data_IF_214203632300
#
_entry.id   IF_214203632300
#
_cell.length_a   1.000
_cell.length_b   1.000
_cell.length_c   1.000
_cell.angle_alpha   90.00
_cell.angle_beta   90.00
_cell.angle_gamma   90.00
#
_symmetry.space_group_name_H-M   'P 1'
#
loop_
_entity.id
_entity.type
_entity.pdbx_description
1 polymer ?
#
# COMPACT_ATOMS: atom_id res chain seq x y z
N UNK A 1 -19.46 -3.22 -3.19
CA UNK A 1 -19.32 -4.15 -4.35
C UNK A 1 -19.45 -5.55 -4.01
N UNK A 2 -20.45 -6.50 -4.38
CA UNK A 2 -20.46 -8.11 -3.88
C UNK A 2 -19.58 -8.47 -4.75
N UNK A 3 -18.96 -9.92 -4.16
CA UNK A 3 -17.89 -10.70 -4.77
C UNK A 3 -17.78 -10.73 -6.86
N UNK A 4 -19.48 -10.58 -7.01
CA UNK A 4 -19.46 -10.81 -8.31
C UNK A 4 -19.02 -9.28 -9.46
N UNK A 5 -19.48 -8.01 -9.00
CA UNK A 5 -19.41 -7.25 -9.34
C UNK A 5 -17.90 -7.00 -9.07
N UNK A 6 -17.06 -7.15 -8.12
CA UNK A 6 -15.68 -7.25 -8.18
C UNK A 6 -14.78 -7.88 -9.06
N UNK A 7 -15.90 -9.12 -9.28
CA UNK A 7 -14.90 -9.99 -11.01
C UNK A 7 -15.33 -9.25 -12.21
N UNK A 8 -16.27 -8.90 -12.37
CA UNK A 8 -16.96 -8.11 -13.39
C UNK A 8 -16.23 -6.92 -13.97
N UNK A 9 -15.85 -6.20 -12.39
CA UNK A 9 -15.04 -4.70 -12.86
C UNK A 9 -13.80 -5.14 -13.09
N UNK A 10 -12.90 -6.24 -13.27
CA UNK A 10 -12.39 -7.10 -13.81
C UNK A 10 -12.25 -7.33 -15.60
N UNK A 11 -13.35 -7.82 -15.83
CA UNK A 11 -13.49 -7.77 -17.34
C UNK A 11 -13.06 -6.45 -18.49
N UNK A 12 -13.80 -5.54 -17.74
CA UNK A 12 -13.42 -4.04 -18.33
C UNK A 12 -11.74 -4.65 -18.65
N UNK A 13 -11.64 -4.15 -19.92
CA UNK A 13 -10.07 -4.10 -20.81
C UNK A 13 -9.31 -2.99 -20.66
N UNK A 14 -10.28 -1.87 -19.92
CA UNK A 14 -9.41 -0.55 -19.59
C UNK A 14 -8.91 -0.76 -18.48
N UNK A 15 -8.87 -1.33 -17.40
CA UNK A 15 -9.19 -1.81 -15.96
C UNK A 15 -7.56 -2.15 -16.40
N UNK A 16 -7.40 -3.49 -17.09
CA UNK A 16 -5.99 -4.24 -17.65
C UNK A 16 -5.12 -3.45 -18.17
N UNK A 17 -5.88 -2.98 -19.42
CA UNK A 17 -5.07 -1.80 -19.84
C UNK A 17 -3.98 -0.64 -18.87
N UNK A 18 -4.98 0.01 -17.67
CA UNK A 18 -4.29 0.81 -16.57
C UNK A 18 -3.53 0.18 -15.96
N UNK A 19 -3.41 -0.93 -15.53
CA UNK A 19 -1.99 -2.22 -14.71
C UNK A 19 -1.24 -1.99 -15.86
N UNK A 20 -1.51 -2.93 -16.99
CA UNK A 20 -0.37 -3.10 -18.19
C UNK A 20 0.74 -2.16 -18.65
N UNK A 21 -0.41 -0.76 -18.50
CA UNK A 21 0.19 0.32 -18.63
C UNK A 21 1.20 1.30 -17.85
N UNK A 22 1.09 0.81 -16.06
CA UNK A 22 1.72 1.30 -15.37
C UNK A 22 2.98 0.56 -15.43
N UNK A 23 4.10 1.49 -15.53
CA UNK A 23 5.41 1.26 -16.06
C UNK A 23 6.16 0.94 -14.47
N UNK A 24 6.29 1.71 -13.70
CA UNK A 24 6.58 1.12 -12.15
C UNK A 24 6.33 0.07 -11.72
N UNK A 25 4.78 -0.54 -11.51
CA UNK A 25 4.25 -1.76 -11.39
C UNK A 25 4.77 -2.71 -12.23
N UNK A 26 5.07 -2.76 -13.13
CA UNK A 26 5.62 -3.79 -14.28
C UNK A 26 7.00 -4.20 -14.09
N UNK A 27 7.44 -2.85 -13.67
CA UNK A 27 9.42 -3.44 -13.73
C UNK A 27 9.15 -3.63 -12.68
N UNK A 28 8.47 -3.43 -11.18
CA UNK A 28 9.11 -3.83 -10.00
C UNK A 28 8.57 -5.08 -9.92
N UNK A 29 7.66 -5.87 -10.10
CA UNK A 29 7.49 -7.18 -10.41
C UNK A 29 8.67 -8.05 -10.98
N UNK A 30 8.53 -7.48 -12.48
CA UNK A 30 9.67 -7.66 -13.67
C UNK A 30 11.06 -8.23 -12.48
N UNK A 31 11.53 -7.24 -12.43
CA UNK A 31 12.66 -7.30 -11.43
C UNK A 31 12.98 -8.09 -10.19
N UNK A 32 11.97 -7.89 -9.40
CA UNK A 32 11.89 -9.00 -8.36
C UNK A 32 12.06 -10.35 -8.79
N UNK A 33 11.10 -10.43 -9.53
CA UNK A 33 11.41 -12.28 -10.31
C UNK A 33 12.74 -12.37 -10.68
N UNK A 34 13.09 -11.22 -11.69
CA UNK A 34 14.44 -12.12 -12.36
C UNK A 34 15.52 -11.73 -11.25
N UNK A 35 15.56 -10.72 -10.39
CA UNK A 35 16.66 -10.68 -9.44
C UNK A 35 16.96 -12.11 -8.42
N UNK A 36 15.47 -12.85 -8.66
CA UNK A 36 15.16 -13.51 -7.79
C UNK A 36 15.51 -15.26 -8.31
N UNK A 37 15.84 -15.20 -9.34
CA UNK A 37 15.71 -16.44 -10.92
C UNK A 37 16.43 -17.80 -10.16
N UNK A 38 17.38 -17.91 -9.33
CA UNK A 38 18.02 -18.64 -8.43
C UNK A 38 16.89 -19.29 -7.89
N UNK A 39 16.22 -18.63 -7.22
CA UNK A 39 15.03 -18.80 -6.12
C UNK A 39 13.88 -19.45 -7.15
N UNK A 40 13.76 -19.83 -8.48
CA UNK A 40 12.47 -19.73 -9.21
C UNK A 40 12.72 -20.44 -10.04
N UNK A 41 13.52 -21.37 -10.32
CA UNK A 41 14.41 -21.94 -11.79
C UNK A 41 14.14 -23.27 -10.85
N UNK A 42 12.91 -24.36 -11.90
CA UNK A 42 12.87 -25.34 -11.69
C UNK A 42 11.80 -25.37 -10.48
N UNK A 43 10.98 -24.62 -9.89
CA UNK A 43 10.10 -24.29 -8.86
C UNK A 43 8.98 -24.73 -9.60
N UNK A 44 7.85 -24.57 -8.71
CA UNK A 44 6.56 -24.44 -8.73
C UNK A 44 6.00 -23.31 -8.40
N UNK A 45 5.58 -22.77 -9.17
CA UNK A 45 4.74 -21.09 -8.83
C UNK A 45 3.28 -20.94 -8.66
N UNK A 46 2.61 -20.17 -7.94
CA UNK A 46 1.10 -20.05 -7.90
C UNK A 46 1.30 -18.60 -8.31
N UNK A 47 -0.04 -18.15 -9.19
CA UNK A 47 0.35 -17.09 -9.70
C UNK A 47 -1.56 -16.59 -8.90
N UNK A 48 -2.06 -15.69 -7.71
CA UNK A 48 -3.27 -15.77 -7.51
C UNK A 48 -3.96 -14.70 -8.38
N UNK A 49 -4.49 -14.60 -8.71
CA UNK A 49 -5.35 -13.25 -9.63
C UNK A 49 -4.48 -13.30 -10.94
N UNK A 50 -4.55 -13.29 -11.55
CA UNK A 50 -3.40 -13.87 -12.83
C UNK A 50 -3.83 -12.93 -13.74
N UNK A 51 -4.93 -12.44 -13.47
CA UNK A 51 -5.22 -11.63 -14.49
C UNK A 51 -5.03 -11.69 -16.29
N UNK A 52 -4.30 -11.33 -16.66
CA UNK A 52 -4.05 -11.92 -17.90
C UNK A 52 -2.45 -12.82 -18.28
N UNK A 53 -2.12 -12.45 -17.01
CA UNK A 53 -0.65 -13.97 -17.03
C UNK A 53 0.84 -13.42 -17.17
N UNK A 54 0.78 -11.79 -17.02
CA UNK A 54 1.74 -11.20 -17.58
C UNK A 54 2.96 -11.93 -16.17
N UNK A 55 2.27 -11.85 -15.11
CA UNK A 55 3.23 -12.39 -13.69
C UNK A 55 3.60 -13.93 -13.60
N UNK A 56 2.45 -14.72 -14.17
CA UNK A 56 2.64 -15.85 -14.67
C UNK A 56 3.69 -16.26 -15.96
N UNK A 57 4.07 -15.45 -17.35
CA UNK A 57 4.91 -15.12 -17.79
C UNK A 57 5.99 -14.66 -17.80
N UNK A 58 6.68 -13.67 -16.86
CA UNK A 58 7.81 -13.59 -16.12
C UNK A 58 8.24 -14.74 -15.45
N UNK A 59 7.42 -15.33 -14.44
CA UNK A 59 7.93 -16.73 -14.07
C UNK A 59 8.25 -17.56 -14.23
N UNK A 60 7.15 -18.08 -15.49
CA UNK A 60 7.75 -18.96 -16.33
C UNK A 60 9.11 -18.79 -17.45
N UNK A 61 9.22 -17.61 -17.86
CA UNK A 61 10.59 -16.56 -18.14
C UNK A 61 11.94 -16.84 -17.54
N UNK A 62 11.93 -16.62 -15.72
CA UNK A 62 12.70 -16.77 -14.95
C UNK A 62 13.14 -18.75 -14.83
N UNK A 63 12.54 -19.53 -15.57
CA UNK A 63 12.89 -20.73 -14.97
C UNK A 63 11.70 -21.72 -14.69
N UNK A 64 10.67 -21.52 -14.18
CA UNK A 64 9.76 -22.11 -13.19
C UNK A 64 9.44 -23.62 -14.45
N UNK A 65 9.55 -24.21 -13.20
CA UNK A 65 9.15 -26.02 -13.67
C UNK A 65 7.51 -26.01 -14.46
N UNK A 66 6.66 -25.19 -13.17
CA UNK A 66 5.77 -24.88 -13.38
C UNK A 66 4.92 -23.90 -12.68
N UNK A 67 3.86 -22.80 -13.67
CA UNK A 67 3.13 -22.24 -12.94
C UNK A 67 1.67 -22.72 -13.21
N UNK A 68 0.89 -22.33 -11.80
CA UNK A 68 -0.65 -22.35 -12.01
C UNK A 68 -0.76 -20.79 -11.57
N UNK A 69 -1.67 -20.73 -12.90
CA UNK A 69 -2.02 -18.89 -12.86
C UNK A 69 -3.83 -19.08 -12.33
N UNK A 70 -3.92 -18.96 -11.17
CA UNK A 70 -5.49 -18.46 -10.52
C UNK A 70 -5.86 -17.23 -10.99
N UNK A 71 -7.38 -17.17 -11.80
CA UNK A 71 -7.87 -16.22 -12.25
C UNK A 71 -9.97 -16.77 -12.03
N UNK A 72 -10.03 -15.45 -11.72
CA UNK A 72 -11.79 -15.86 -11.19
C UNK A 72 -12.85 -15.05 -12.16
N UNK A 73 -12.03 -14.09 -12.69
CA UNK A 73 -13.14 -13.46 -13.79
C UNK A 73 -12.84 -13.78 -15.58
N UNK A 74 -13.66 -13.61 -16.06
CA UNK A 74 -13.42 -13.94 -17.49
C UNK A 74 -12.06 -13.63 -18.12
N UNK A 75 -11.28 -12.43 -17.80
CA UNK A 75 -9.68 -12.79 -18.58
C UNK A 75 -9.01 -13.34 -18.32
N UNK A 76 -9.30 -14.88 -17.40
CA UNK A 76 -8.42 -15.95 -18.02
C UNK A 76 -8.11 -16.62 -19.48
N UNK A 77 -9.25 -16.09 -20.25
CA UNK A 77 -9.50 -16.33 -21.77
C UNK A 77 -8.41 -15.76 -22.19
N UNK A 78 -8.21 -14.32 -22.04
CA UNK A 78 -7.21 -13.84 -23.09
C UNK A 78 -5.68 -14.35 -22.34
N UNK A 79 -5.62 -14.30 -20.92
CA UNK A 79 -4.29 -15.14 -20.48
C UNK A 79 -4.04 -16.50 -21.18
N UNK A 80 -5.15 -17.17 -21.46
CA UNK A 80 -4.99 -18.58 -22.11
C UNK A 80 -4.06 -18.22 -23.53
N UNK A 81 -4.42 -17.33 -24.39
CA UNK A 81 -4.01 -16.79 -25.92
C UNK A 81 -2.72 -16.05 -25.06
N UNK A 82 -2.19 -15.22 -24.18
CA UNK A 82 -1.19 -14.31 -24.10
C UNK A 82 -0.31 -15.91 -23.51
N UNK A 83 -0.56 -17.16 -22.91
CA UNK A 83 0.34 -17.88 -22.78
C UNK A 83 0.84 -18.86 -23.70
N UNK A 84 -0.28 -19.00 -25.00
CA UNK A 84 0.08 -19.48 -26.44
C UNK A 84 1.31 -18.81 -27.05
N UNK A 85 0.77 -17.55 -26.79
CA UNK A 85 1.34 -16.39 -28.01
C UNK A 85 2.63 -16.24 -27.26
N UNK A 86 3.29 -16.77 -26.14
CA UNK A 86 4.38 -16.60 -25.80
C UNK A 86 5.00 -18.27 -25.64
N UNK A 87 4.52 -19.19 -26.26
CA UNK A 87 4.65 -20.45 -26.12
C UNK A 87 5.05 -21.30 -24.89
N UNK A 88 4.20 -21.25 -23.53
CA UNK A 88 4.68 -21.24 -22.29
C UNK A 88 3.80 -21.90 -21.67
N UNK A 89 2.50 -22.99 -23.17
CA UNK A 89 1.62 -23.63 -22.46
C UNK A 89 1.74 -24.94 -21.63
N UNK A 90 3.37 -25.34 -22.13
CA UNK A 90 3.60 -26.75 -21.53
C UNK A 90 4.16 -26.20 -19.66
N UNK A 91 4.36 -25.29 -19.55
CA UNK A 91 4.93 -24.74 -18.29
C UNK A 91 3.84 -23.66 -17.07
N UNK A 92 2.41 -22.78 -18.35
CA UNK A 92 1.81 -22.63 -17.26
C UNK A 92 0.39 -23.50 -17.88
N UNK A 93 -0.38 -23.53 -16.48
CA UNK A 93 -1.53 -23.94 -16.60
C UNK A 93 -2.82 -22.47 -16.02
N UNK A 94 -3.17 -22.20 -16.70
CA UNK A 94 -4.57 -21.06 -16.57
C UNK A 94 -5.16 -22.29 -15.63
N UNK A 95 -6.22 -21.24 -14.26
CA UNK A 95 -6.64 -22.43 -13.48
C UNK A 95 -7.98 -21.28 -13.39
N UNK A 96 -8.98 -21.23 -13.77
CA UNK A 96 -10.27 -20.82 -13.96
C UNK A 96 -11.16 -21.02 -12.42
N UNK A 97 -10.76 -20.62 -11.47
CA UNK A 97 -11.50 -20.61 -10.23
C UNK A 97 -11.30 -19.20 -9.79
N UNK A 98 -12.63 -18.90 -8.36
CA UNK A 98 -11.76 -18.29 -7.13
C UNK A 98 -10.90 -18.75 -6.70
N UNK A 99 -9.60 -18.02 -6.15
CA UNK A 99 -8.74 -19.16 -5.08
C UNK A 99 -9.33 -19.83 -3.36
N UNK A 100 -10.55 -19.42 -3.29
CA UNK A 100 -11.06 -19.84 -2.24
C UNK A 100 -12.10 -21.62 -2.78
N UNK A 101 -12.13 -21.84 -3.97
CA UNK A 101 -12.82 -22.74 -4.76
C UNK A 101 -11.50 -23.94 -5.57
N UNK A 102 -10.35 -23.36 -5.25
CA UNK A 102 -8.92 -24.08 -6.14
C UNK A 102 -9.01 -25.10 -4.68
N UNK A 103 -8.92 -26.66 -5.57
CA UNK A 103 -8.73 -28.07 -4.92
C UNK A 103 -7.40 -28.93 -5.08
N UNK A 104 -7.27 -29.55 -4.60
CA UNK A 104 -5.65 -30.43 -4.86
C UNK A 104 -5.69 -31.21 -6.39
N UNK A 105 -7.42 -30.88 -6.80
CA UNK A 105 -7.69 -31.76 -7.86
C UNK A 105 -7.07 -30.67 -8.92
N UNK A 106 -7.07 -29.17 -8.78
CA UNK A 106 -6.00 -28.11 -9.39
C UNK A 106 -5.11 -28.08 -9.54
N UNK A 107 -4.34 -28.10 -8.24
CA UNK A 107 -3.29 -27.88 -7.92
C UNK A 107 -2.68 -28.92 -6.60
N UNK A 108 -2.44 -30.05 -7.47
CA UNK A 108 -1.57 -31.57 -6.70
C UNK A 108 -0.68 -31.39 -5.54
N UNK A 109 -0.21 -30.36 -5.69
CA UNK A 109 1.53 -30.53 -5.23
C UNK A 109 1.10 -29.10 -4.41
N UNK A 110 2.05 -28.69 -3.08
CA UNK A 110 2.48 -27.70 -2.46
C UNK A 110 3.38 -27.01 -3.82
N UNK A 111 3.45 -25.12 -3.38
CA UNK A 111 4.25 -24.14 -4.47
C UNK A 111 5.17 -24.06 -3.49
N UNK A 112 6.28 -23.54 -4.11
CA UNK A 112 7.41 -23.31 -3.61
C UNK A 112 7.34 -21.68 -3.31
N UNK A 113 6.28 -21.07 -4.67
CA UNK A 113 6.65 -19.40 -4.43
C UNK A 113 4.76 -19.13 -5.08
N UNK A 114 4.58 -18.12 -3.98
CA UNK A 114 3.40 -17.48 -4.59
C UNK A 114 4.02 -16.09 -4.76
N UNK A 115 3.36 -15.87 -5.80
CA UNK A 115 3.07 -14.74 -6.48
C UNK A 115 1.93 -14.11 -6.74
N UNK A 116 1.81 -13.06 -6.43
CA UNK A 116 0.29 -12.03 -6.53
C UNK A 116 0.63 -10.65 -6.67
N UNK A 117 -0.37 -9.74 -7.28
CA UNK A 117 -0.27 -8.29 -7.45
C UNK A 117 -1.97 -8.56 -6.82
N UNK A 118 -2.30 -8.01 -5.50
CA UNK A 118 -3.26 -8.12 -4.49
C UNK A 118 -3.63 -6.83 -4.09
N UNK A 119 -2.75 -5.69 -4.51
CA UNK A 119 -2.99 -4.35 -4.15
C UNK A 119 -4.01 -3.39 -4.31
N UNK A 120 -4.50 -3.08 -2.99
CA UNK A 120 -6.18 -1.94 -3.74
C UNK A 120 -5.47 -0.75 -3.24
N UNK A 121 -6.20 0.31 -3.59
CA UNK A 121 -6.26 1.74 -3.14
C UNK A 121 -5.89 1.85 -1.52
N UNK A 122 -4.81 2.53 -1.38
CA UNK A 122 -4.16 2.61 0.79
C UNK A 122 -3.79 1.12 0.73
N UNK A 123 -3.41 0.38 -0.24
CA UNK A 123 -3.03 -0.82 -0.11
C UNK A 123 -4.08 -1.88 0.29
N UNK A 124 -5.04 -1.68 1.17
CA UNK A 124 -6.06 -3.18 1.67
C UNK A 124 -7.46 -2.15 0.71
N UNK A 125 -7.72 -1.77 0.09
CA UNK A 125 -9.02 -1.75 -0.70
C UNK A 125 -9.31 -2.64 -1.22
N UNK A 126 -10.19 -3.18 -1.80
CA UNK A 126 -10.76 -4.31 -2.58
C UNK A 126 -10.74 -5.87 -1.77
N UNK A 127 -10.06 -6.17 -0.62
CA UNK A 127 -9.62 -7.17 0.05
C UNK A 127 -9.23 -8.42 -0.65
N UNK A 128 -7.96 -8.30 -1.60
CA UNK A 128 -7.41 -9.14 -2.01
C UNK A 128 -6.44 -9.98 -1.52
N UNK A 129 -5.73 -9.06 -0.28
CA UNK A 129 -4.92 -9.54 0.73
C UNK A 129 -5.30 -10.80 1.24
N UNK A 130 -7.13 -11.05 1.66
CA UNK A 130 -7.11 -11.92 2.74
C UNK A 130 -7.20 -13.25 1.28
N UNK A 131 -7.19 -13.76 0.34
CA UNK A 131 -7.18 -13.96 -0.60
C UNK A 131 -6.05 -14.97 -0.99
N UNK A 132 -5.24 -14.08 -0.64
CA UNK A 132 -3.58 -14.18 -0.83
C UNK A 132 -2.79 -15.16 0.65
N UNK A 133 -3.62 -14.62 2.15
CA UNK A 133 -3.50 -15.42 2.75
C UNK A 133 -4.00 -16.64 2.76
N UNK A 134 -5.05 -17.23 2.11
CA UNK A 134 -5.39 -18.17 1.85
C UNK A 134 -4.52 -19.12 1.36
N UNK A 135 -4.43 -18.79 -0.17
CA UNK A 135 -3.55 -19.54 -0.92
C UNK A 135 -2.44 -19.70 -0.42
N UNK A 136 -1.31 -18.88 0.65
CA UNK A 136 -0.14 -19.03 1.34
C UNK A 136 -0.54 -20.41 2.14
N UNK A 137 -1.44 -20.29 3.25
CA UNK A 137 -1.98 -21.24 4.37
C UNK A 137 -2.13 -22.88 4.03
N UNK A 138 -2.65 -22.63 2.36
CA UNK A 138 -3.20 -23.89 1.79
C UNK A 138 -2.41 -24.43 1.09
N UNK A 139 -1.64 -23.73 0.24
CA UNK A 139 -0.50 -24.30 -0.97
C UNK A 139 0.38 -23.83 -1.13
N UNK A 140 1.38 -22.94 -0.21
CA UNK A 140 2.38 -22.91 0.07
C UNK A 140 3.40 -23.79 0.78
N UNK A 141 4.40 -24.21 0.35
CA UNK A 141 5.78 -24.89 1.27
C UNK A 141 5.99 -24.48 2.42
N UNK A 142 6.42 -24.88 3.64
CA UNK A 142 7.31 -24.16 4.58
C UNK A 142 8.63 -23.77 4.20
N UNK A 143 8.48 -22.20 4.21
CA UNK A 143 9.76 -21.73 3.80
C UNK A 143 9.73 -21.24 2.12
N UNK A 144 8.48 -21.40 1.73
CA UNK A 144 8.26 -21.11 0.30
C UNK A 144 8.73 -19.13 0.66
N UNK A 145 8.41 -18.91 -0.88
CA UNK A 145 8.54 -16.99 -0.64
C UNK A 145 7.43 -16.57 -1.44
N UNK A 146 6.51 -15.40 -1.25
CA UNK A 146 6.08 -14.37 -1.41
C UNK A 146 6.15 -13.81 -2.13
N UNK A 147 5.99 -13.06 -3.36
CA UNK A 147 6.50 -12.15 -4.18
C UNK A 147 5.11 -10.90 -4.05
N UNK A 148 4.66 -10.23 -3.60
CA UNK A 148 5.93 -9.54 -2.23
C UNK A 148 5.29 -9.98 -1.08
N UNK A 149 7.01 -9.58 -0.17
CA UNK A 149 6.89 -10.27 1.27
C UNK A 149 6.64 -9.95 2.38
N UNK A 150 6.21 -8.36 2.15
CA UNK A 150 5.92 -7.21 3.00
C UNK A 150 5.17 -6.18 2.39
N UNK A 151 4.65 -5.31 3.21
CA UNK A 151 3.65 -4.10 2.66
C UNK A 151 3.79 -3.39 4.13
N UNK A 152 4.30 -2.27 3.40
CA UNK A 152 3.76 -0.96 4.49
C UNK A 152 2.98 0.05 4.12
N UNK A 153 1.74 0.76 5.41
CA UNK A 153 0.78 1.95 4.41
C UNK A 153 1.79 2.81 5.34
N UNK A 154 1.79 4.32 4.82
CA UNK A 154 2.57 5.78 5.24
C UNK A 154 1.43 6.18 5.53
N UNK A 155 1.61 7.12 6.32
CA UNK A 155 0.61 8.14 6.20
C UNK A 155 1.71 9.88 6.81
N UNK A 156 1.05 10.61 6.35
CA UNK A 156 1.42 11.95 7.03
C UNK A 156 0.41 13.34 6.77
N UNK A 157 0.06 14.07 7.52
CA UNK A 157 -0.18 15.22 6.91
C UNK A 157 -0.16 15.78 6.00
N UNK A 158 -0.74 16.94 4.90
CA UNK A 158 -0.66 17.25 3.71
C UNK A 158 -1.80 18.47 3.41
N UNK A 159 -1.48 19.33 2.45
CA UNK A 159 -2.04 20.09 1.82
C UNK A 159 -2.64 19.01 0.89
N UNK A 160 -3.88 19.85 0.51
CA UNK A 160 -4.71 19.30 -0.88
C UNK A 160 -5.05 20.73 -1.99
N UNK A 161 -3.95 20.86 -2.48
CA UNK A 161 -4.47 21.83 -3.17
C UNK A 161 -5.86 21.69 -4.76
N UNK A 162 -5.57 20.51 -5.11
CA UNK A 162 -6.91 19.84 -6.12
C UNK A 162 -8.45 20.67 -5.52
N UNK A 163 -8.55 20.45 -4.22
CA UNK A 163 -10.13 20.89 -3.49
C UNK A 163 -9.86 22.52 -2.63
N UNK A 164 -8.64 22.91 -2.49
CA UNK A 164 -9.03 24.18 -1.90
C UNK A 164 -7.90 25.30 -2.57
N UNK A 165 -6.57 25.58 -2.74
CA UNK A 165 -6.15 26.52 -3.32
C UNK A 165 -6.24 27.00 -4.76
N UNK A 166 -6.43 25.73 -5.53
CA UNK A 166 -6.39 26.09 -7.09
C UNK A 166 -7.84 26.53 -7.60
N UNK A 167 -8.94 26.67 -6.91
CA UNK A 167 -10.08 27.27 -7.08
C UNK A 167 -10.12 29.05 -6.38
N UNK A 168 -9.26 29.54 -5.61
CA UNK A 168 -8.87 30.41 -5.34
C UNK A 168 -8.30 31.68 -6.72
N UNK A 169 -8.47 31.32 -7.61
CA UNK A 169 -8.21 31.59 -8.77
C UNK A 169 -7.92 30.81 -10.21
N UNK A 170 -9.25 30.90 -10.69
CA UNK A 170 -9.20 29.93 -12.34
C UNK A 170 -9.43 30.79 -13.28
N UNK A 171 -8.01 31.09 -13.65
CA UNK A 171 -7.57 32.45 -14.85
C UNK A 171 -8.58 33.32 -14.42
N UNK A 172 -8.64 34.22 -13.35
CA UNK A 172 -8.86 35.53 -13.01
C UNK A 172 -10.16 34.98 -12.43
N UNK A 173 -10.74 34.10 -12.00
CA UNK A 173 -12.03 33.83 -11.20
C UNK A 173 -12.01 33.02 -10.27
N UNK A 174 -12.67 33.81 -9.09
CA UNK A 174 -12.86 33.35 -7.93
C UNK A 174 -13.62 32.26 -7.78
N UNK A 175 -13.73 30.99 -7.51
CA UNK A 175 -15.06 29.67 -7.50
C UNK A 175 -14.80 29.32 -6.04
N UNK A 176 -14.36 30.36 -4.30
CA UNK A 176 -14.34 29.68 -3.38
C UNK A 176 -15.80 28.99 -3.02
N UNK A 177 -17.01 29.59 -3.72
CA UNK A 177 -18.20 28.69 -3.59
C UNK A 177 -18.69 27.21 -3.69
N UNK A 178 -17.80 26.90 -5.10
CA UNK A 178 -17.18 25.62 -5.62
C UNK A 178 -16.47 25.03 -4.74
N UNK A 179 -15.41 25.64 -4.53
CA UNK A 179 -14.26 24.50 -3.53
C UNK A 179 -14.80 24.32 -2.14
N UNK A 180 -16.15 25.44 -1.51
CA UNK A 180 -16.56 24.96 -0.72
C UNK A 180 -17.45 23.57 -0.50
N UNK A 181 -18.79 23.72 -1.70
CA UNK A 181 -19.25 22.41 -2.23
C UNK A 181 -18.32 21.01 -2.45
N UNK A 182 -17.45 21.12 -2.92
CA UNK A 182 -15.98 20.37 -3.60
C UNK A 182 -15.35 19.51 -1.83
N UNK A 183 -15.32 20.49 -1.20
CA UNK A 183 -15.09 19.95 0.46
C UNK A 183 -16.45 19.04 1.24
N UNK A 184 -17.43 19.80 0.70
CA UNK A 184 -18.40 19.07 1.37
C UNK A 184 -18.43 17.53 0.95
N UNK A 185 -18.33 17.87 -0.43
CA UNK A 185 -18.21 16.04 -0.85
C UNK A 185 -16.76 15.32 -0.32
N UNK A 186 -16.12 15.88 -0.39
CA UNK A 186 -14.12 15.37 -0.31
C UNK A 186 -14.43 14.88 0.95
N UNK A 187 -14.99 15.29 1.77
CA UNK A 187 -14.20 14.56 3.33
C UNK A 187 -15.24 13.97 3.87
N UNK A 188 -16.13 13.18 3.02
CA UNK A 188 -17.36 12.39 3.51
C UNK A 188 -16.36 10.72 2.69
N UNK A 189 -15.90 10.81 2.13
CA UNK A 189 -14.88 9.41 1.49
C UNK A 189 -13.47 9.89 0.77
N UNK A 190 -12.40 9.16 0.75
CA UNK A 190 -11.08 8.92 0.43
C UNK A 190 -11.30 9.79 -0.84
N UNK A 191 -10.44 10.54 -1.29
CA UNK A 191 -10.22 10.56 -2.44
C UNK A 191 -8.49 10.04 -3.02
N UNK A 192 -8.65 8.94 -4.69
CA UNK A 192 -7.30 9.11 -4.99
C UNK A 192 -6.87 9.98 -5.63
N UNK A 193 -5.73 10.35 -5.71
CA UNK A 193 -4.95 11.26 -6.22
C UNK A 193 -3.86 11.66 -6.61
N UNK A 194 -2.96 11.89 -7.00
CA UNK A 194 -1.35 12.46 -7.73
C UNK A 194 -1.19 13.25 -6.64
N UNK A 195 -0.31 13.57 -5.51
CA UNK A 195 -0.19 14.85 -4.32
C UNK A 195 1.34 15.16 -4.51
N UNK A 196 1.97 16.39 -4.97
CA UNK A 196 3.46 16.31 -5.13
C UNK A 196 3.66 16.48 -3.53
N UNK A 197 5.19 16.13 -3.20
CA UNK A 197 6.15 15.60 -1.96
C UNK A 197 5.92 16.87 -1.39
N UNK A 198 5.70 17.94 -2.34
CA UNK A 198 5.94 19.68 -1.59
C UNK A 198 4.97 20.24 -0.53
N UNK A 199 3.81 18.98 -0.99
CA UNK A 199 2.45 19.41 -0.22
C UNK A 199 2.41 18.78 1.07
N UNK A 200 3.15 17.64 1.42
CA UNK A 200 3.25 16.85 2.33
C UNK A 200 3.55 17.38 3.66
N UNK A 201 3.16 17.59 4.54
CA UNK A 201 3.43 18.75 5.96
C UNK A 201 4.66 18.24 6.81
N UNK A 202 5.00 17.04 7.26
CA UNK A 202 5.96 16.00 8.45
C UNK A 202 6.13 15.20 7.55
N UNK A 203 7.37 14.67 8.53
CA UNK A 203 7.73 13.55 7.18
C UNK A 203 6.94 12.19 7.75
N UNK A 204 6.73 11.32 6.80
CA UNK A 204 5.84 10.27 7.12
C UNK A 204 5.79 9.35 8.17
N UNK A 205 5.32 8.49 8.43
CA UNK A 205 5.61 7.46 9.35
C UNK A 205 4.45 5.94 8.97
N UNK A 206 5.15 4.91 10.08
CA UNK A 206 4.44 4.29 9.06
C UNK A 206 3.60 3.53 10.00
N UNK A 207 2.21 3.58 9.39
CA UNK A 207 0.75 3.16 10.13
C UNK A 207 0.31 1.86 10.23
N UNK A 208 1.25 1.01 9.49
CA UNK A 208 1.27 -0.37 9.24
C UNK A 208 2.33 -1.30 8.74
N UNK A 209 2.79 -2.13 8.80
CA UNK A 209 3.49 -3.20 8.22
C UNK A 209 3.07 -4.37 9.11
N UNK A 210 3.23 -4.98 7.34
CA UNK A 210 2.46 -6.06 7.49
C UNK A 210 3.18 -7.30 6.86
N UNK A 211 4.10 -8.45 7.51
CA UNK A 211 4.68 -9.56 6.77
C UNK A 211 3.59 -10.59 5.90
N UNK A 212 3.79 -10.50 5.32
CA UNK A 212 2.86 -11.66 4.31
C UNK A 212 2.90 -13.15 4.65
N UNK A 213 4.48 -13.45 5.17
CA UNK A 213 4.70 -14.70 5.65
C UNK A 213 3.94 -14.93 7.07
N UNK A 214 3.24 -14.12 7.79
CA UNK A 214 2.80 -14.40 9.11
C UNK A 214 1.71 -13.89 9.49
N UNK A 215 0.96 -12.74 8.40
CA UNK A 215 -0.13 -11.81 8.54
C UNK A 215 -1.23 -13.07 8.74
N UNK A 216 -2.49 -12.81 9.36
CA UNK A 216 -3.67 -13.26 9.36
C UNK A 216 -4.53 -12.35 9.04
N UNK A 217 -5.99 -12.95 9.00
CA UNK A 217 -7.50 -12.11 8.54
C UNK A 217 -7.85 -10.99 9.96
N UNK A 218 -7.62 -11.74 11.38
CA UNK A 218 -7.53 -10.86 12.23
C UNK A 218 -6.86 -9.41 12.62
N UNK A 219 -5.81 -10.20 12.08
CA UNK A 219 -4.49 -8.48 12.22
C UNK A 219 -5.12 -7.51 10.79
N UNK A 220 -5.93 -7.97 9.87
CA UNK A 220 -6.22 -6.81 9.03
C UNK A 220 -7.95 -6.24 9.60
N UNK A 221 -8.32 -6.61 10.54
CA UNK A 221 -10.20 -6.39 11.12
C UNK A 221 -10.10 -4.99 11.60
N UNK A 222 -9.09 -4.48 12.27
CA UNK A 222 -8.73 -3.28 12.59
C UNK A 222 -7.55 -2.69 12.79
N UNK A 223 -7.30 -1.77 12.67
CA UNK A 223 -5.66 -1.21 12.12
C UNK A 223 -6.13 0.21 12.72
N UNK A 224 -5.45 0.40 14.18
CA UNK A 224 -5.17 1.66 14.95
C UNK A 224 -3.89 1.88 15.22
N UNK A 225 -3.59 3.82 14.62
CA UNK A 225 -2.71 4.28 14.83
C UNK A 225 -2.97 5.85 14.92
N UNK A 226 -1.79 6.11 16.37
CA UNK A 226 -1.98 7.66 17.31
C UNK A 226 -0.54 8.17 17.16
N UNK A 227 -0.81 9.20 16.31
CA UNK A 227 0.20 9.68 16.09
C UNK A 227 0.61 11.05 16.41
N UNK A 228 1.53 12.02 16.63
CA UNK A 228 1.99 13.45 16.37
C UNK A 228 2.77 13.75 15.42
N UNK A 229 2.44 14.24 14.32
CA UNK A 229 3.29 14.37 13.45
C UNK A 229 3.71 16.08 13.72
N UNK A 230 5.12 16.11 13.61
CA UNK A 230 5.76 17.15 13.66
C UNK A 230 5.73 18.23 11.98
N UNK A 231 5.28 19.20 11.95
CA UNK A 231 5.30 20.02 10.91
C UNK A 231 6.99 20.63 10.73
N UNK A 232 7.40 19.98 9.30
CA UNK A 232 9.07 20.47 8.76
C UNK A 232 8.75 21.69 7.78
N UNK A 233 7.84 22.49 7.69
CA UNK A 233 7.62 23.27 7.01
C UNK A 233 6.05 23.83 7.16
N UNK A 234 5.88 25.47 6.33
CA UNK A 234 4.96 26.82 6.29
C UNK A 234 4.01 26.12 5.62
N UNK A 235 2.69 25.56 5.96
CA UNK A 235 1.42 25.07 4.75
C UNK A 235 0.36 25.24 5.84
N UNK A 236 -0.77 24.33 4.92
CA UNK A 236 -1.67 24.32 4.52
C UNK A 236 -2.29 22.89 5.12
N UNK A 237 -2.80 22.35 6.54
CA UNK A 237 -3.19 21.49 7.06
C UNK A 237 -4.41 21.05 6.91
N UNK A 238 -4.77 20.46 5.04
CA UNK A 238 -6.11 20.03 4.79
C UNK A 238 -6.91 18.90 4.91
N UNK A 239 -5.18 18.28 4.79
CA UNK A 239 -5.74 16.23 4.82
C UNK A 239 -4.84 15.81 5.47
N UNK A 240 -5.03 14.20 5.61
CA UNK A 240 -4.30 13.23 5.74
C UNK A 240 -3.88 12.22 4.45
N UNK A 241 -2.52 12.23 3.82
CA UNK A 241 -1.94 11.60 3.01
C UNK A 241 -1.68 9.78 3.39
N UNK A 242 -2.03 9.20 2.74
CA UNK A 242 -1.75 7.58 2.72
C UNK A 242 -1.21 6.91 1.18
N UNK A 243 0.02 6.35 1.50
CA UNK A 243 0.55 5.73 0.33
C UNK A 243 0.99 4.30 1.01
N UNK A 244 1.64 3.73 -0.42
CA UNK A 244 2.58 1.77 0.31
C UNK A 244 3.30 2.25 -0.26
N UNK A 245 4.20 1.08 0.41
CA UNK A 245 5.62 0.19 -0.24
C UNK A 245 5.03 -1.20 -0.20
N UNK A 246 5.42 -2.13 -1.07
CA UNK A 246 5.47 -3.56 -1.13
C UNK A 246 7.23 -4.11 -1.57
N UNK A 247 7.78 -4.72 -0.40
CA UNK A 247 9.09 -5.16 -0.67
C UNK A 247 9.10 -6.55 -0.53
N UNK A 248 9.76 -7.02 -2.12
CA UNK A 248 9.89 -8.25 -2.89
C UNK A 248 11.46 -9.04 -1.79
N UNK A 249 11.31 -10.59 -2.09
CA UNK A 249 12.25 -11.25 -1.70
C UNK A 249 13.58 -11.11 -2.07
N UNK A 250 14.76 -10.78 -1.41
CA UNK A 250 16.02 -10.90 -1.57
C UNK A 250 16.57 -12.36 -1.70
N UNK A 251 17.42 -12.49 -2.91
CA UNK A 251 17.93 -13.83 -3.50
C UNK A 251 18.72 -14.54 -2.67
N UNK A 252 18.58 -15.30 -2.15
CA UNK A 252 19.24 -16.32 -0.94
C UNK A 252 21.08 -15.84 -0.76
N UNK A 253 21.27 -15.53 -0.23
CA UNK A 253 22.95 -16.00 -0.09
C UNK A 253 23.75 -14.54 -0.94
N UNK A 254 22.97 -13.76 -1.03
CA UNK A 254 23.50 -12.27 -1.81
C UNK A 254 23.64 -11.42 -0.81
N UNK A 255 24.76 -10.84 -0.67
CA UNK A 255 25.01 -9.29 0.28
C UNK A 255 24.84 -8.38 -0.52
N UNK A 256 24.96 -8.49 -2.02
CA UNK A 256 24.65 -7.19 -2.75
C UNK A 256 23.73 -6.96 -3.47
N UNK A 257 22.90 -7.31 -3.16
CA UNK A 257 21.15 -7.08 -3.76
C UNK A 257 20.36 -6.44 -2.20
N UNK A 258 20.37 -4.90 -2.61
CA UNK A 258 18.91 -4.67 -2.11
C UNK A 258 17.78 -5.17 -2.23
N UNK A 259 16.54 -5.36 -1.47
CA UNK A 259 15.38 -6.03 -1.93
C UNK A 259 14.59 -4.89 -3.08
N UNK A 260 14.33 -5.18 -3.98
CA UNK A 260 13.35 -4.37 -4.88
C UNK A 260 12.12 -4.10 -3.91
N UNK A 261 11.59 -2.91 -3.81
CA UNK A 261 10.59 -1.90 -3.11
C UNK A 261 9.62 -1.74 -4.73
N UNK A 262 8.44 -1.42 -4.61
CA UNK A 262 7.47 -0.93 -5.43
C UNK A 262 6.81 0.18 -4.70
N UNK A 263 7.29 0.94 -4.98
CA UNK A 263 7.01 2.67 -3.91
C UNK A 263 5.48 3.54 -5.08
N UNK A 264 4.89 4.11 -4.07
CA UNK A 264 3.49 4.96 -4.38
C UNK A 264 3.43 6.17 -3.73
N UNK A 265 5.09 6.54 -3.29
CA UNK A 265 4.78 7.53 -2.69
C UNK A 265 4.89 8.90 -3.32
N UNK A 266 4.65 10.26 -3.11
CA UNK A 266 4.57 11.19 -3.70
C UNK A 266 5.65 11.56 -4.79
N UNK A 267 7.07 11.08 -4.52
CA UNK A 267 8.49 11.85 -4.77
C UNK A 267 8.48 10.68 -5.74
N UNK A 268 8.13 9.32 -5.79
CA UNK A 268 8.51 8.07 -7.12
C UNK A 268 7.35 8.53 -8.10
N UNK A 269 7.61 7.78 -9.24
CA UNK A 269 7.16 7.36 -9.90
C UNK A 269 5.81 7.35 -10.55
N UNK A 270 4.79 8.07 -10.67
CA UNK A 270 3.45 8.01 -10.61
C UNK A 270 3.13 6.39 -10.90
N UNK A 271 2.38 6.02 -10.05
CA UNK A 271 1.53 4.91 -10.63
C UNK A 271 0.26 4.57 -10.21
N UNK A 272 -0.71 3.93 -10.99
CA UNK A 272 -2.34 3.72 -10.99
C UNK A 272 -2.97 4.02 -9.83
N UNK A 273 -2.36 3.45 -8.90
CA UNK A 273 -2.91 3.52 -7.48
C UNK A 273 -2.74 5.26 -6.81
N UNK A 274 -1.68 5.78 -7.61
CA UNK A 274 -2.02 7.46 -6.85
C UNK A 274 -1.62 7.53 -5.13
N UNK A 275 -1.62 8.33 -4.57
CA UNK A 275 -2.31 8.13 -3.05
C UNK A 275 -3.25 8.03 -2.84
N UNK A 276 -3.28 8.12 -1.60
CA UNK A 276 -5.31 8.42 -0.90
C UNK A 276 -5.39 9.73 0.17
N UNK A 277 -6.41 10.42 -0.50
CA UNK A 277 -6.25 12.00 0.90
C UNK A 277 -7.45 11.41 1.61
N UNK A 278 -7.48 11.60 2.50
CA UNK A 278 -8.59 11.75 3.80
C UNK A 278 -8.90 13.66 3.84
N UNK A 279 -9.51 13.94 3.23
CA UNK A 279 -9.58 15.84 3.01
C UNK A 279 -10.70 16.06 4.30
N UNK A 280 -9.82 17.37 4.85
CA UNK A 280 -10.56 17.51 6.40
C UNK A 280 -11.63 18.87 5.97
N UNK A 281 -12.68 18.77 6.75
CA UNK A 281 -13.73 19.90 6.30
C UNK A 281 -12.84 21.53 6.42
N UNK A 282 -12.19 21.27 7.03
CA UNK A 282 -11.50 23.32 6.94
C UNK A 282 -9.81 22.76 6.97
N UNK A 283 -9.25 24.32 6.53
CA UNK A 283 -7.85 24.13 6.27
C UNK A 283 -7.46 24.88 7.23
N UNK A 284 -6.16 24.80 8.06
CA UNK A 284 -5.40 25.21 9.62
C UNK A 284 -3.99 25.48 8.98
N UNK A 285 -3.56 26.43 9.18
CA UNK A 285 -2.12 26.92 8.94
C UNK A 285 -1.38 26.44 10.01
N UNK A 286 -0.56 25.62 9.41
CA UNK A 286 0.96 25.18 10.42
C UNK A 286 1.90 26.06 9.70
N UNK A 287 2.45 25.82 10.66
CA UNK A 287 4.01 26.95 10.78
C UNK A 287 5.27 25.43 11.30
N UNK A 288 6.80 25.98 10.97
CA UNK A 288 7.35 24.62 11.39
C UNK A 288 7.48 24.20 12.64
N UNK A 289 8.05 22.97 13.57
CA UNK A 289 7.29 22.56 14.65
C UNK A 289 5.80 22.23 15.12
N UNK A 290 5.14 22.81 14.32
CA UNK A 290 3.54 22.84 14.85
C UNK A 290 2.99 21.43 14.66
N UNK A 291 2.73 20.90 15.92
CA UNK A 291 2.41 19.39 16.59
C UNK A 291 0.97 19.03 15.70
N UNK A 292 1.07 18.08 15.29
CA UNK A 292 -0.37 17.84 14.41
C UNK A 292 -0.96 16.41 15.29
N UNK A 293 -1.71 16.28 15.79
CA UNK A 293 -2.15 15.19 16.77
C UNK A 293 -3.55 14.27 16.00
N UNK A 294 -3.81 13.52 15.63
CA UNK A 294 -5.07 12.34 15.23
C UNK A 294 -4.74 10.84 15.26
N UNK A 295 -5.71 10.57 15.97
CA UNK A 295 -6.14 9.08 15.68
C UNK A 295 -6.80 8.72 13.91
N UNK A 296 -5.70 7.70 13.41
CA UNK A 296 -5.83 6.81 12.32
C UNK A 296 -6.72 5.47 12.68
N UNK A 297 -8.07 5.40 12.79
CA UNK A 297 -8.65 3.88 12.58
C UNK A 297 -9.19 3.46 11.33
N UNK A 298 -8.34 2.17 11.07
CA UNK A 298 -9.04 1.34 9.61
C UNK A 298 -9.79 0.39 10.27
N UNK A 299 -11.24 0.07 9.93
CA UNK A 299 -11.99 -0.84 10.33
C UNK A 299 -12.59 -1.45 9.14
N UNK A 300 -12.09 -2.73 9.47
CA UNK A 300 -12.89 -3.62 7.73
C UNK A 300 -14.44 -3.52 8.30
N UNK A 301 -15.11 -3.59 7.61
CA UNK A 301 -16.62 -3.49 6.94
C UNK A 301 -17.13 -4.93 7.09
N UNK A 302 -18.11 -4.76 7.70
CA UNK A 302 -19.11 -5.71 8.61
C UNK A 302 -19.83 -6.07 7.33
N UNK A 303 -19.89 -5.54 6.43
CA UNK A 303 -21.26 -5.55 5.30
C UNK A 303 -20.64 -6.06 4.61
N UNK A 304 -18.89 -5.51 4.09
CA UNK A 304 -18.35 -6.16 2.61
C UNK A 304 -16.71 -6.09 3.28
N UNK A 305 -16.16 -7.20 3.41
CA UNK A 305 -14.42 -7.66 3.65
C UNK A 305 -14.00 -6.74 2.91
N UNK A 306 -14.28 -6.80 1.56
CA UNK A 306 -13.31 -6.03 0.57
C UNK A 306 -13.47 -4.14 1.16
N UNK A 307 -13.90 -3.93 2.02
CA UNK A 307 -14.06 -2.27 2.62
C UNK A 307 -13.67 -2.06 3.67
N UNK A 308 -12.93 -0.52 3.78
CA UNK A 308 -12.53 -0.17 4.97
C UNK A 308 -13.29 0.97 5.30
N UNK A 309 -13.62 1.18 6.88
CA UNK A 309 -13.97 2.38 7.20
C UNK A 309 -12.99 2.91 7.70
N UNK A 310 -12.40 4.06 6.96
CA UNK A 310 -11.72 5.49 7.58
C UNK A 310 -12.14 6.27 8.67
N UNK A 311 -11.69 5.98 10.08
CA UNK A 311 -12.35 7.04 11.23
C UNK A 311 -10.96 7.63 11.64
N UNK A 312 -10.97 9.66 11.04
CA UNK A 312 -9.68 10.24 11.20
C UNK A 312 -10.73 11.11 12.48
N UNK A 313 -9.83 11.06 14.12
CA UNK A 313 -9.88 11.56 15.28
C UNK A 313 -8.86 12.62 15.14
N UNK A 314 -8.96 14.26 14.97
CA UNK A 314 -8.38 14.77 15.40
C UNK A 314 -8.14 15.52 16.71
N UNK A 315 -7.01 15.44 17.63
CA UNK A 315 -6.67 15.06 18.97
C UNK A 315 -5.92 16.77 19.00
N UNK A 316 -6.13 17.42 20.77
CA UNK A 316 -5.63 18.08 20.83
C UNK A 316 -3.82 17.79 21.28
N UNK A 317 -2.90 18.43 20.93
CA UNK A 317 -1.53 18.07 21.04
C UNK A 317 -1.61 18.40 22.89
N UNK A 318 -2.19 19.49 23.13
CA UNK A 318 -1.73 19.30 24.83
C UNK A 318 -2.33 18.04 25.48
N UNK A 319 -3.34 17.14 25.29
CA UNK A 319 -4.03 16.35 25.92
C UNK A 319 -3.14 14.97 25.86
N UNK A 320 -2.50 14.67 24.45
CA UNK A 320 -1.74 13.86 24.00
C UNK A 320 -0.36 13.43 24.51
N UNK A 321 0.42 12.56 24.78
CA UNK A 321 1.27 11.89 24.86
C UNK A 321 2.27 12.03 23.82
N UNK A 322 3.82 12.78 24.00
CA UNK A 322 4.22 13.03 22.62
C UNK A 322 5.73 12.14 22.72
N UNK A 323 6.21 11.46 21.61
CA UNK A 323 7.18 11.15 22.01
C UNK A 323 8.76 11.82 22.35
N UNK A 324 9.16 10.48 22.95
CA UNK A 324 10.60 11.21 24.09
C UNK A 324 11.28 11.99 23.52
N UNK A 325 11.50 12.15 22.23
CA UNK A 325 12.12 13.25 20.95
C UNK A 325 11.35 13.89 20.39
N UNK A 326 10.35 14.19 20.76
CA UNK A 326 9.53 15.34 20.11
C UNK A 326 10.41 16.62 19.46
N UNK A 327 10.04 17.04 18.65
CA UNK A 327 10.83 18.10 17.86
C UNK A 327 9.66 19.40 18.19
N UNK A 328 8.42 19.14 18.33
CA UNK A 328 7.71 20.40 18.50
C UNK A 328 8.03 21.16 19.35
N UNK A 329 7.42 22.77 18.98
CA UNK A 329 7.36 23.73 19.89
C UNK A 329 6.85 23.53 21.33
N UNK A 330 5.98 22.22 21.32
CA UNK A 330 5.70 23.08 22.95
C UNK A 330 6.66 22.64 23.84
N UNK A 331 6.47 23.91 25.35
CA UNK A 331 7.40 23.95 26.49
C UNK A 331 7.59 22.62 26.98
N UNK A 332 6.32 21.79 27.09
CA UNK A 332 6.84 20.24 27.51
C UNK A 332 7.71 19.44 26.53
N UNK A 333 7.81 19.50 25.23
CA UNK A 333 8.66 18.99 24.51
C UNK A 333 10.26 19.72 24.65
N UNK A 334 10.13 20.91 24.51
CA UNK A 334 11.39 22.03 24.60
C UNK A 334 12.10 21.14 26.11
N UNK A 335 10.94 21.18 27.20
CA UNK A 335 11.77 21.22 28.53
C UNK A 335 12.51 19.73 28.39
N UNK A 336 11.70 18.40 28.04
CA UNK A 336 11.99 17.50 27.83
C UNK A 336 13.42 16.89 27.28
N UNK A 337 13.25 17.44 26.35
CA UNK A 337 14.95 17.48 24.61
C UNK A 337 15.96 18.14 25.60
N UNK A 338 15.56 19.35 26.32
CA UNK A 338 16.93 19.99 26.88
C UNK A 338 17.59 18.90 28.37
N UNK A 339 16.59 18.55 29.01
CA UNK A 339 16.85 17.39 30.45
C UNK A 339 17.68 16.70 30.01
N UNK A 340 17.20 15.78 28.91
CA UNK A 340 17.92 14.58 28.26
C UNK A 340 19.14 15.00 27.31
N UNK A 341 19.63 16.12 26.93
CA UNK A 341 20.69 16.52 26.12
C UNK A 341 21.66 16.67 27.98
N UNK A 342 21.33 17.24 28.70
CA UNK A 342 21.82 17.47 30.14
C UNK A 342 22.14 16.47 30.86
N UNK A 343 21.50 14.95 31.13
CA UNK A 343 21.97 13.95 31.53
C UNK A 343 22.43 12.93 30.25
N UNK A 344 22.96 13.21 28.96
CA UNK A 344 23.49 12.38 27.77
C UNK A 344 24.65 13.53 28.40
N UNK A 345 24.82 14.76 28.43
CA UNK A 345 25.91 15.58 28.45
C UNK A 345 27.13 14.86 29.67
N UNK A 346 26.09 14.13 30.73
CA UNK A 346 27.15 13.68 32.07
C UNK A 346 27.06 14.73 33.22
N UNK A 347 25.76 15.87 33.05
CA UNK A 347 26.08 16.56 34.34
C UNK A 347 24.58 16.33 35.40
N UNK A 348 24.77 14.96 35.47
CA UNK A 348 24.20 13.99 36.69
C UNK A 348 24.77 13.45 37.62
N UNK A 349 25.09 14.65 39.13
CA UNK A 349 25.64 14.13 40.54
C UNK A 349 26.80 13.89 40.42
N UNK A 350 27.57 15.34 40.59
CA UNK A 350 28.49 15.20 41.44
C UNK A 350 28.06 15.47 43.06
N UNK A 351 27.98 14.45 44.00
CA UNK A 351 28.27 14.20 44.81
C UNK A 351 29.01 15.15 45.37
N UNK A 352 28.68 16.12 46.70
CA UNK A 352 29.20 16.58 47.56
C UNK A 352 28.02 16.89 49.02
#
# INVERSE_FOLDING_TARGET
MDVEDYFKSYEDLEVHKLMLTDGPRNAAYHEAIFNNKADIEGKIVLDVGAGMGILSIFCAQAGAKKVYAVEASGTYRVAIDVVKENQMENVIQVVHKRMEDVTVEDIPEKVDVIVSEWMGFYLLHEGMLDTVILARDRFLKPQGLIFPEAAAIYVTPCSVPSVYQYWENVQGVRMESFSRLLREQAYKKPITETIAASCLLAEPEVLTWIDLREVTHDNLDEINFRHVAVSNKIGAYEGICLWFTCTFPCPKGSNNFEPVTLSTEPDEPITHWKQTLIVLPNSMKVEVGHPICYDLVMKRSTESSRRYALELTMLDPEEVEHPEFCSCFMTKCILVNAMLEKYERGEGDGAE
#
